data_IF_002572675841
#
_entry.id   IF_002572675841
#
_cell.length_a   1.000
_cell.length_b   1.000
_cell.length_c   1.000
_cell.angle_alpha   90.00
_cell.angle_beta   90.00
_cell.angle_gamma   90.00
#
_symmetry.space_group_name_H-M   'P 1'
#
loop_
_entity.id
_entity.type
_entity.pdbx_description
1 polymer ?
#
# COMPACT_ATOMS: atom_id res chain seq x y z
N UNK A 1 26.15 27.86 -62.64
CA UNK A 1 27.05 28.77 -62.06
C UNK A 1 27.56 29.71 -63.10
N UNK A 2 26.70 30.09 -64.47
CA UNK A 2 26.99 31.63 -65.22
C UNK A 2 26.72 32.74 -64.65
N UNK A 3 25.80 32.91 -63.33
CA UNK A 3 26.10 33.87 -63.21
C UNK A 3 26.92 34.59 -61.73
N UNK A 4 27.72 33.56 -61.26
CA UNK A 4 28.84 33.31 -60.74
C UNK A 4 30.49 34.27 -61.33
N UNK A 5 29.97 33.56 -62.42
CA UNK A 5 31.29 34.12 -63.32
C UNK A 5 31.86 35.41 -63.33
N UNK A 6 30.50 36.68 -63.64
CA UNK A 6 30.42 37.68 -64.14
C UNK A 6 30.04 38.76 -63.23
N UNK A 7 30.17 38.82 -61.69
CA UNK A 7 30.12 39.40 -61.09
C UNK A 7 31.11 39.80 -60.22
N UNK A 8 31.54 41.41 -59.73
CA UNK A 8 32.46 41.86 -58.96
C UNK A 8 33.18 41.24 -58.11
N UNK A 9 34.89 40.99 -57.53
CA UNK A 9 34.61 40.10 -56.69
C UNK A 9 34.07 40.16 -55.14
N UNK A 10 33.92 41.17 -55.11
CA UNK A 10 33.19 41.91 -53.41
C UNK A 10 31.86 41.11 -53.62
N UNK A 11 31.14 41.08 -54.92
CA UNK A 11 29.63 40.56 -54.32
C UNK A 11 29.95 38.51 -53.67
N UNK A 12 30.89 38.40 -54.97
CA UNK A 12 31.19 36.45 -54.69
C UNK A 12 31.95 35.98 -53.06
N UNK A 13 32.25 37.44 -52.85
CA UNK A 13 33.14 37.22 -51.23
C UNK A 13 31.82 37.24 -49.99
N UNK A 14 30.89 38.64 -50.48
CA UNK A 14 30.20 38.83 -49.46
C UNK A 14 28.87 37.70 -49.37
N UNK A 15 28.49 36.93 -50.72
CA UNK A 15 27.80 36.17 -50.92
C UNK A 15 28.01 34.81 -49.86
N UNK A 16 29.82 34.02 -50.07
CA UNK A 16 30.15 33.14 -49.82
C UNK A 16 29.98 33.54 -47.85
N UNK A 17 30.78 34.37 -47.26
CA UNK A 17 30.52 34.66 -46.25
C UNK A 17 29.04 34.60 -45.61
N UNK A 18 28.09 34.95 -46.19
CA UNK A 18 26.43 35.09 -45.93
C UNK A 18 26.37 33.13 -46.05
N UNK A 19 26.44 32.70 -46.61
CA UNK A 19 26.34 31.36 -46.85
C UNK A 19 27.09 30.82 -45.48
N UNK A 20 28.01 30.99 -45.37
CA UNK A 20 28.67 30.36 -44.31
C UNK A 20 28.04 31.10 -42.69
N UNK A 21 28.03 32.16 -42.90
CA UNK A 21 27.38 32.51 -41.35
C UNK A 21 25.87 32.20 -41.21
N UNK A 22 25.30 31.55 -42.05
CA UNK A 22 23.91 30.83 -42.44
C UNK A 22 24.09 29.34 -41.87
N UNK A 23 25.24 28.94 -42.60
CA UNK A 23 25.39 27.51 -42.30
C UNK A 23 25.96 27.39 -40.35
N UNK A 24 26.60 28.33 -39.96
CA UNK A 24 27.11 28.62 -39.17
C UNK A 24 26.12 28.28 -37.68
N UNK A 25 25.31 29.52 -37.76
CA UNK A 25 24.03 30.03 -37.13
C UNK A 25 23.10 28.57 -37.46
N UNK A 26 22.86 28.08 -38.58
CA UNK A 26 22.12 26.69 -38.66
C UNK A 26 22.41 25.78 -37.37
N UNK A 27 23.70 25.34 -38.06
CA UNK A 27 24.31 24.40 -36.89
C UNK A 27 24.38 24.71 -35.54
N UNK A 28 24.76 25.68 -34.98
CA UNK A 28 24.28 26.18 -33.63
C UNK A 28 23.17 26.16 -33.41
N UNK A 29 22.15 26.63 -34.03
CA UNK A 29 20.33 25.86 -33.70
C UNK A 29 20.46 24.96 -33.18
N UNK A 30 20.63 23.96 -34.07
CA UNK A 30 20.52 22.59 -34.46
C UNK A 30 21.27 22.34 -33.06
N UNK A 31 22.57 22.21 -32.89
CA UNK A 31 23.06 21.59 -31.86
C UNK A 31 22.39 22.06 -30.23
N UNK A 32 21.99 23.74 -30.48
CA UNK A 32 21.11 23.94 -29.10
C UNK A 32 19.88 23.74 -28.55
N UNK A 33 19.28 23.45 -29.86
CA UNK A 33 17.84 22.61 -29.82
C UNK A 33 17.76 21.12 -29.23
N UNK A 34 18.94 20.05 -29.97
CA UNK A 34 19.31 18.91 -29.38
C UNK A 34 19.38 19.01 -27.78
N UNK A 35 20.57 20.03 -27.40
CA UNK A 35 21.24 19.96 -26.10
C UNK A 35 19.75 19.94 -25.00
N UNK A 36 19.03 21.15 -25.32
CA UNK A 36 17.97 21.40 -24.78
C UNK A 36 16.78 20.42 -24.88
N UNK A 37 16.73 19.73 -25.40
CA UNK A 37 15.93 19.00 -25.89
C UNK A 37 16.10 17.79 -24.63
N UNK A 38 17.32 16.95 -25.16
CA UNK A 38 17.81 16.03 -24.04
C UNK A 38 17.76 16.42 -22.49
N UNK A 39 18.01 17.77 -22.19
CA UNK A 39 18.03 18.13 -20.63
C UNK A 39 16.84 18.59 -20.73
N UNK A 40 15.83 18.32 -21.53
CA UNK A 40 14.40 18.90 -20.77
C UNK A 40 14.05 17.22 -20.56
N UNK A 41 14.88 16.66 -21.52
CA UNK A 41 13.77 14.96 -21.28
C UNK A 41 14.17 14.79 -19.79
N UNK A 42 15.78 14.64 -19.46
CA UNK A 42 16.47 14.18 -18.49
C UNK A 42 15.27 14.78 -17.05
N UNK A 43 15.36 16.56 -17.72
CA UNK A 43 14.80 16.78 -16.35
C UNK A 43 13.17 16.56 -15.92
N UNK A 44 12.36 16.51 -17.03
CA UNK A 44 11.38 15.86 -16.79
C UNK A 44 10.99 14.33 -16.08
N UNK A 45 11.79 13.06 -16.68
CA UNK A 45 12.24 12.11 -15.87
C UNK A 45 12.70 12.65 -14.34
N UNK A 46 13.26 13.44 -13.92
CA UNK A 46 14.38 13.45 -12.83
C UNK A 46 12.54 14.19 -12.21
N UNK A 47 12.06 15.11 -12.32
CA UNK A 47 10.56 15.46 -11.46
C UNK A 47 9.70 14.41 -11.89
N UNK A 48 9.44 13.80 -12.39
CA UNK A 48 8.44 12.41 -12.76
C UNK A 48 9.23 11.73 -11.43
N UNK A 49 10.15 11.21 -11.18
CA UNK A 49 10.85 10.43 -10.64
C UNK A 49 10.47 10.77 -8.61
N UNK A 50 10.87 12.01 -9.05
CA UNK A 50 10.79 13.21 -7.24
C UNK A 50 9.30 13.23 -6.95
N UNK A 51 8.53 13.20 -7.58
CA UNK A 51 6.52 12.86 -7.74
C UNK A 51 7.06 11.70 -7.29
N UNK A 52 6.84 10.95 -7.97
CA UNK A 52 6.39 9.02 -7.61
C UNK A 52 7.35 8.91 -6.17
N UNK A 53 9.15 9.32 -5.78
CA UNK A 53 9.38 8.93 -5.03
C UNK A 53 8.78 9.51 -3.37
N UNK A 54 8.03 10.81 -3.69
CA UNK A 54 6.76 11.57 -2.61
C UNK A 54 5.82 10.67 -2.39
N UNK A 55 5.34 10.69 -3.06
CA UNK A 55 4.05 9.90 -3.38
C UNK A 55 4.10 8.48 -2.63
N UNK A 56 5.17 7.65 -2.90
CA UNK A 56 5.62 6.24 -2.43
C UNK A 56 6.41 6.75 -0.95
N UNK A 57 7.38 7.17 -0.47
CA UNK A 57 7.50 7.97 1.13
C UNK A 57 6.18 8.17 2.06
N UNK A 58 5.27 8.66 1.65
CA UNK A 58 4.00 9.08 2.66
C UNK A 58 3.24 7.42 2.42
N UNK A 59 2.95 7.46 1.25
CA UNK A 59 2.60 5.30 1.74
C UNK A 59 3.06 4.42 2.78
N UNK A 60 4.42 4.56 2.51
CA UNK A 60 5.61 3.71 3.30
C UNK A 60 5.40 4.57 4.54
N UNK A 61 5.80 5.69 4.74
CA UNK A 61 5.21 6.21 6.21
C UNK A 61 4.49 5.19 6.72
N UNK A 62 2.90 5.47 6.26
CA UNK A 62 1.80 4.66 6.82
C UNK A 62 1.69 3.27 6.70
N UNK A 63 2.49 2.63 5.79
CA UNK A 63 2.77 1.21 6.16
C UNK A 63 3.24 0.66 7.40
N UNK A 64 4.44 1.29 7.18
CA UNK A 64 5.41 1.11 8.07
C UNK A 64 4.99 1.38 9.75
N UNK A 65 4.04 2.34 10.27
CA UNK A 65 3.21 2.55 10.86
C UNK A 65 2.34 1.56 11.29
N UNK A 66 1.52 1.03 10.37
CA UNK A 66 0.55 -0.09 10.46
C UNK A 66 1.12 -1.56 10.54
N UNK A 67 2.38 -1.71 10.52
CA UNK A 67 3.34 -2.75 10.37
C UNK A 67 3.97 -2.69 12.09
N UNK A 68 4.27 -1.58 12.42
CA UNK A 68 5.04 -1.52 14.04
C UNK A 68 3.27 -1.83 14.90
N UNK A 69 2.42 -1.45 14.76
CA UNK A 69 1.26 -1.79 15.34
C UNK A 69 1.21 -2.72 15.32
N UNK A 70 1.16 -3.82 14.17
CA UNK A 70 0.88 -4.90 14.10
C UNK A 70 1.97 -5.53 14.50
N UNK A 71 3.64 -5.71 14.93
CA UNK A 71 4.12 -6.19 15.56
C UNK A 71 3.73 -5.90 16.79
N UNK A 72 3.42 -4.90 17.89
CA UNK A 72 3.62 -4.83 19.02
C UNK A 72 2.55 -5.75 19.05
N UNK A 73 0.83 -5.70 18.91
CA UNK A 73 -0.28 -6.36 18.84
C UNK A 73 -0.27 -8.00 18.68
N UNK A 74 0.80 -8.08 17.82
CA UNK A 74 1.03 -9.34 17.74
C UNK A 74 1.67 -10.06 19.36
N UNK A 75 2.48 -9.19 19.42
CA UNK A 75 3.50 -9.76 20.85
C UNK A 75 2.70 -9.55 22.02
N UNK A 76 1.63 -8.74 21.97
CA UNK A 76 0.69 -8.61 23.10
C UNK A 76 0.04 -9.90 23.33
N UNK A 77 -1.23 -10.01 22.45
CA UNK A 77 -1.95 -11.40 21.81
C UNK A 77 -1.35 -12.60 22.15
N UNK A 78 0.31 -12.49 21.48
CA UNK A 78 0.84 -13.92 21.69
C UNK A 78 0.81 -14.41 23.37
N UNK A 79 1.25 -13.08 24.30
CA UNK A 79 2.10 -12.86 25.35
C UNK A 79 0.16 -13.15 26.01
N UNK A 80 -0.60 -12.75 26.13
CA UNK A 80 -2.14 -13.40 26.36
C UNK A 80 -2.66 -14.80 26.56
N UNK A 81 -1.91 -15.09 25.26
CA UNK A 81 -2.78 -16.54 24.87
C UNK A 81 -1.71 -17.22 25.67
N UNK A 82 -0.17 -16.58 26.15
CA UNK A 82 0.44 -17.89 26.83
C UNK A 82 0.23 -17.98 28.46
N UNK A 83 0.17 -16.34 28.82
CA UNK A 83 0.27 -16.22 30.24
C UNK A 83 -1.13 -15.99 31.17
N UNK A 84 -1.85 -15.95 29.80
CA UNK A 84 -3.46 -15.53 30.53
C UNK A 84 -3.36 -14.25 31.06
N UNK A 85 -2.63 -12.51 30.00
CA UNK A 85 -2.10 -11.63 31.10
C UNK A 85 -3.63 -10.62 30.35
N UNK A 86 -4.72 -11.25 29.59
CA UNK A 86 -5.69 -10.49 29.01
C UNK A 86 -6.60 -11.83 28.91
N UNK A 87 -8.04 -11.07 29.19
CA UNK A 87 -9.23 -11.96 28.63
C UNK A 87 -9.33 -11.62 27.06
N UNK A 88 -10.73 -12.06 26.77
CA UNK A 88 -11.45 -11.86 25.23
C UNK A 88 -11.57 -10.49 25.29
N UNK A 89 -12.67 -9.92 25.96
CA UNK A 89 -12.74 -8.83 26.20
C UNK A 89 -11.59 -7.73 26.14
N UNK A 90 -10.51 -7.87 27.28
CA UNK A 90 -9.78 -7.05 27.40
C UNK A 90 -8.55 -7.13 25.80
N UNK A 91 -8.72 -7.93 25.60
CA UNK A 91 -8.12 -8.40 24.05
C UNK A 91 -8.95 -7.39 22.95
N UNK A 92 -10.15 -7.68 22.70
CA UNK A 92 -11.31 -7.00 21.92
C UNK A 92 -11.12 -5.30 21.99
N UNK A 93 -11.44 -5.05 23.15
CA UNK A 93 -11.13 -3.97 23.62
C UNK A 93 -9.43 -3.13 23.33
N UNK A 94 -8.52 -4.08 23.07
CA UNK A 94 -7.12 -3.51 22.70
C UNK A 94 -7.26 -3.28 20.93
N UNK A 95 -7.78 -3.93 20.62
CA UNK A 95 -8.26 -3.80 19.09
C UNK A 95 -8.96 -2.52 18.66
N UNK A 96 -9.97 -2.10 19.19
CA UNK A 96 -10.90 -0.91 19.28
C UNK A 96 -9.75 0.16 20.01
N UNK A 97 -8.73 0.21 20.97
CA UNK A 97 -8.00 1.29 21.61
C UNK A 97 -7.12 1.44 19.99
N UNK A 98 -6.43 0.55 19.23
CA UNK A 98 -6.00 0.48 17.89
C UNK A 98 -6.47 1.28 17.29
N UNK A 99 -7.86 0.92 16.70
CA UNK A 99 -8.40 1.14 15.59
C UNK A 99 -8.71 2.68 15.98
N UNK A 100 -9.41 2.97 17.51
CA UNK A 100 -9.33 4.56 17.59
C UNK A 100 -8.37 5.60 17.11
N UNK A 101 -7.39 4.76 17.61
CA UNK A 101 -5.99 6.11 16.88
C UNK A 101 -5.58 6.23 16.11
N UNK A 102 -6.04 5.05 14.88
CA UNK A 102 -5.67 5.48 13.52
C UNK A 102 -6.95 4.92 12.44
N UNK A 103 -6.98 6.51 12.10
CA UNK A 103 -8.02 6.84 11.04
C UNK A 103 -7.97 6.30 9.77
N UNK A 104 -6.72 5.60 9.33
CA UNK A 104 -6.47 5.39 8.12
C UNK A 104 -7.09 4.19 7.97
N UNK A 105 -6.92 3.19 8.81
CA UNK A 105 -7.39 1.83 8.99
C UNK A 105 -9.04 1.45 9.20
N UNK A 106 -9.20 0.35 8.10
CA UNK A 106 -10.47 0.07 8.34
C UNK A 106 -10.94 -0.71 8.91
N UNK A 107 -10.15 -1.66 9.39
CA UNK A 107 -10.68 -2.36 11.22
C UNK A 107 -8.92 -3.13 11.19
N UNK A 108 -9.47 -4.04 12.60
CA UNK A 108 -8.50 -4.71 13.01
C UNK A 108 -8.93 -5.85 13.52
N UNK A 109 -8.80 -6.87 13.65
CA UNK A 109 -8.90 -8.70 13.71
C UNK A 109 -7.69 -9.13 14.76
N UNK A 110 -8.26 -10.11 14.98
CA UNK A 110 -7.48 -11.09 15.60
C UNK A 110 -7.88 -12.63 15.52
N UNK A 111 -7.51 -13.84 14.96
CA UNK A 111 -7.66 -14.97 14.45
C UNK A 111 -6.85 -15.89 15.09
N UNK A 112 -7.83 -16.60 15.95
CA UNK A 112 -6.89 -17.92 16.49
C UNK A 112 -7.29 -19.59 15.58
N UNK A 113 -6.46 -20.67 16.00
CA UNK A 113 -7.07 -21.73 15.93
C UNK A 113 -7.82 -22.12 17.17
N UNK A 114 -8.51 -23.05 16.80
CA UNK A 114 -9.78 -23.99 17.86
C UNK A 114 -8.46 -23.67 19.36
N UNK A 115 -9.41 -23.32 20.42
CA UNK A 115 -9.21 -23.18 21.30
C UNK A 115 -7.63 -22.70 21.97
N UNK A 116 -7.11 -21.94 20.52
CA UNK A 116 -5.03 -21.29 21.08
C UNK A 116 -5.41 -19.98 21.84
N UNK A 117 -6.25 -19.11 22.03
CA UNK A 117 -6.29 -18.44 23.10
C UNK A 117 -6.00 -18.80 23.95
N UNK A 118 -7.23 -19.04 24.65
CA UNK A 118 -7.81 -19.19 26.01
C UNK A 118 -7.91 -20.53 26.49
N UNK A 119 -8.25 -21.41 25.32
CA UNK A 119 -8.74 -22.91 25.87
C UNK A 119 -9.91 -23.29 25.72
N UNK A 120 -10.92 -22.14 25.79
CA UNK A 120 -12.53 -21.71 26.40
C UNK A 120 -13.46 -21.86 25.75
N UNK A 121 -13.28 -21.66 24.09
CA UNK A 121 -14.21 -21.63 22.79
C UNK A 121 -15.62 -21.98 23.50
N UNK A 122 -15.46 -23.21 23.88
CA UNK A 122 -16.73 -23.92 24.47
C UNK A 122 -17.82 -23.01 25.42
N UNK A 123 -17.40 -22.40 25.99
CA UNK A 123 -17.74 -21.09 26.61
C UNK A 123 -18.09 -20.13 25.72
N UNK A 124 -17.78 -19.38 24.50
CA UNK A 124 -18.57 -18.60 24.13
C UNK A 124 -18.97 -18.90 22.65
N UNK A 125 -19.78 -20.01 22.78
CA UNK A 125 -20.60 -19.92 21.34
C UNK A 125 -21.92 -19.02 21.17
N UNK A 126 -21.90 -17.98 20.33
CA UNK A 126 -22.63 -17.36 20.09
C UNK A 126 -23.14 -15.57 21.34
N UNK A 127 -21.47 -16.03 21.98
CA UNK A 127 -22.11 -15.23 23.55
C UNK A 127 -21.81 -13.56 23.52
N UNK A 128 -20.49 -13.30 22.72
CA UNK A 128 -21.14 -11.66 22.46
C UNK A 128 -21.39 -11.29 20.47
N UNK A 129 -21.11 -10.42 20.39
CA UNK A 129 -21.51 -10.26 18.77
C UNK A 129 -20.28 -10.29 17.98
N UNK A 130 -19.54 -10.44 18.67
CA UNK A 130 -17.76 -10.69 18.18
C UNK A 130 -17.46 -12.36 18.04
N UNK A 131 -18.43 -13.04 18.48
CA UNK A 131 -18.50 -14.43 18.89
C UNK A 131 -19.41 -15.45 17.46
N UNK A 132 -18.73 -16.35 17.32
CA UNK A 132 -19.47 -16.68 16.10
C UNK A 132 -19.81 -18.63 16.75
N UNK A 133 -21.08 -19.14 16.00
CA UNK A 133 -20.97 -20.89 16.16
C UNK A 133 -20.38 -21.55 17.11
N UNK A 134 -19.18 -21.57 16.45
CA UNK A 134 -17.91 -22.06 16.93
C UNK A 134 -16.91 -21.72 18.25
N UNK A 135 -17.67 -20.59 18.63
CA UNK A 135 -16.82 -20.26 19.79
C UNK A 135 -15.17 -20.18 19.93
N UNK A 136 -15.09 -20.03 18.49
CA UNK A 136 -13.21 -19.35 18.58
C UNK A 136 -13.31 -17.65 18.80
N UNK A 137 -12.26 -17.91 19.24
CA UNK A 137 -11.56 -16.31 19.07
C UNK A 137 -11.51 -15.71 18.44
N UNK A 138 -12.20 -15.01 16.96
CA UNK A 138 -11.94 -14.38 15.73
C UNK A 138 -12.79 -13.25 15.47
N UNK A 139 -12.40 -12.39 16.93
CA UNK A 139 -13.16 -10.55 16.56
C UNK A 139 -12.80 -9.90 15.65
N UNK A 140 -13.45 -8.89 14.98
CA UNK A 140 -12.96 -8.20 14.22
C UNK A 140 -13.28 -6.62 14.25
N UNK A 141 -12.93 -6.26 14.89
CA UNK A 141 -13.01 -4.57 15.14
C UNK A 141 -13.12 -3.60 13.72
N UNK A 142 -14.41 -3.04 13.94
CA UNK A 142 -14.65 -2.81 12.53
C UNK A 142 -15.02 -1.00 12.46
N UNK A 143 -14.45 -0.06 11.38
CA UNK A 143 -15.00 1.43 11.65
C UNK A 143 -16.60 1.35 10.65
N UNK A 144 -17.50 1.98 10.80
CA UNK A 144 -18.76 2.05 10.22
C UNK A 144 -18.91 3.90 10.55
N UNK A 145 -18.53 4.44 9.58
CA UNK A 145 -18.86 6.20 9.67
C UNK A 145 -17.94 6.75 10.83
N UNK A 146 -18.91 7.43 11.78
CA UNK A 146 -17.97 7.79 12.89
C UNK A 146 -18.09 7.00 13.97
N UNK A 147 -18.65 5.77 14.26
CA UNK A 147 -18.81 4.54 15.06
C UNK A 147 -17.82 3.30 14.77
N UNK A 148 -17.43 2.80 15.95
CA UNK A 148 -16.82 1.26 15.31
C UNK A 148 -18.06 0.08 15.77
N UNK A 149 -18.37 -0.48 15.08
CA UNK A 149 -18.67 -2.24 15.47
C UNK A 149 -17.82 -3.48 15.40
N UNK A 150 -18.37 -4.40 16.47
CA UNK A 150 -17.48 -5.62 16.28
C UNK A 150 -18.67 -6.55 15.58
N UNK A 151 -17.59 -8.12 14.99
CA UNK A 151 -18.31 -8.77 14.18
C UNK A 151 -17.01 -10.01 14.35
N UNK A 152 -17.92 -10.89 13.98
CA UNK A 152 -16.73 -12.25 14.17
C UNK A 152 -16.48 -12.67 12.62
N UNK A 153 -14.92 -13.12 12.37
CA UNK A 153 -14.66 -13.10 11.05
C UNK A 153 -15.36 -14.12 10.33
N UNK A 154 -16.05 -13.55 9.08
CA UNK A 154 -16.44 -14.56 8.47
C UNK A 154 -15.68 -15.13 6.70
N UNK A 155 -15.88 -16.42 6.89
CA UNK A 155 -14.76 -16.93 5.38
C UNK A 155 -13.54 -17.25 5.38
N UNK A 156 -13.24 -17.58 6.89
CA UNK A 156 -11.79 -17.28 7.65
C UNK A 156 -11.23 -19.17 6.94
N UNK A 157 -12.61 -19.83 6.84
CA UNK A 157 -12.31 -21.45 6.45
C UNK A 157 -12.66 -21.77 5.30
N UNK A 158 -12.13 -22.51 4.66
CA UNK A 158 -11.79 -22.89 3.12
C UNK A 158 -10.80 -22.49 2.31
N UNK A 159 -11.14 -22.73 0.87
CA UNK A 159 -10.01 -21.94 0.03
C UNK A 159 -11.01 -21.51 -1.36
N UNK A 160 -11.79 -20.21 -1.06
CA UNK A 160 -12.18 -19.24 -2.03
C UNK A 160 -11.42 -18.33 -1.55
N UNK A 161 -11.51 -17.36 -2.46
CA UNK A 161 -10.95 -16.02 -2.62
C UNK A 161 -10.85 -15.06 -1.37
N UNK A 162 -11.70 -15.22 -0.82
CA UNK A 162 -12.22 -14.19 0.91
C UNK A 162 -12.44 -14.79 1.63
N UNK A 163 -11.38 -16.24 1.81
CA UNK A 163 -10.86 -17.08 2.83
C UNK A 163 -9.56 -16.91 2.52
N UNK A 164 -8.59 -16.09 1.88
CA UNK A 164 -6.97 -16.23 1.44
C UNK A 164 -6.18 -15.12 2.91
N UNK A 165 -6.99 -14.26 3.06
CA UNK A 165 -6.51 -13.28 4.63
C UNK A 165 -6.16 -14.25 5.86
N UNK A 166 -6.81 -15.17 6.05
CA UNK A 166 -6.71 -15.89 7.28
C UNK A 166 -5.61 -17.36 6.46
N UNK A 167 -6.11 -17.95 5.52
CA UNK A 167 -5.41 -19.49 5.25
C UNK A 167 -3.97 -18.81 4.80
N UNK A 168 -3.86 -18.05 3.61
CA UNK A 168 -2.59 -17.79 3.21
C UNK A 168 -1.87 -17.55 4.50
N UNK A 169 -1.63 -16.32 5.48
CA UNK A 169 -0.48 -16.32 6.21
C UNK A 169 -0.06 -17.10 7.01
N UNK A 170 -1.41 -18.40 7.24
CA UNK A 170 -1.78 -19.56 8.02
C UNK A 170 -0.82 -20.81 7.78
N UNK A 171 -0.64 -20.75 6.81
CA UNK A 171 -0.26 -21.68 5.58
C UNK A 171 1.56 -21.42 5.58
N UNK A 172 1.72 -20.12 5.09
CA UNK A 172 2.99 -19.20 4.93
C UNK A 172 3.93 -19.13 6.06
N UNK A 173 3.10 -19.24 7.32
CA UNK A 173 3.72 -18.58 8.43
C UNK A 173 4.78 -17.21 8.19
N UNK A 174 4.35 -16.64 7.23
CA UNK A 174 4.80 -15.18 6.99
C UNK A 174 3.55 -14.28 6.93
N UNK A 175 4.29 -12.89 6.69
CA UNK A 175 3.45 -11.71 6.66
C UNK A 175 2.86 -11.61 5.35
N UNK A 176 1.63 -11.68 5.03
CA UNK A 176 0.68 -11.78 3.73
C UNK A 176 0.16 -10.60 3.47
N UNK A 177 0.07 -10.01 2.24
CA UNK A 177 -0.57 -8.69 1.73
C UNK A 177 -1.87 -9.22 0.93
N UNK A 178 -3.11 -9.17 0.91
CA UNK A 178 -3.86 -9.77 0.44
C UNK A 178 -4.50 -8.52 -0.89
N UNK A 179 -4.36 -9.27 -2.30
CA UNK A 179 -5.22 -8.77 -3.40
C UNK A 179 -6.49 -7.57 -2.54
N UNK A 180 -6.74 -6.75 -3.75
CA UNK A 180 -8.07 -6.54 -2.91
C UNK A 180 -9.28 -7.27 -3.32
N UNK A 181 -9.69 -7.82 -2.60
CA UNK A 181 -11.04 -8.47 -2.09
C UNK A 181 -12.15 -8.00 -1.87
N UNK A 182 -13.29 -8.39 -2.54
CA UNK A 182 -14.48 -7.39 -1.88
C UNK A 182 -15.27 -8.75 -0.58
N UNK A 183 -15.71 -8.01 0.77
CA UNK A 183 -16.08 -8.77 1.58
C UNK A 183 -17.12 -8.27 1.98
N UNK A 184 -18.35 -8.68 2.58
CA UNK A 184 -19.75 -8.42 3.38
C UNK A 184 -18.92 -7.65 4.27
N UNK A 185 -19.00 -6.49 5.10
CA UNK A 185 -18.26 -6.82 6.41
C UNK A 185 -19.25 -5.12 6.80
N UNK A 186 -19.88 -5.76 7.93
CA UNK A 186 -21.17 -4.87 8.63
C UNK A 186 -22.68 -4.61 7.43
N UNK A 187 -22.18 -6.01 7.15
CA UNK A 187 -23.69 -6.03 5.94
C UNK A 187 -23.38 -4.83 4.81
N UNK A 188 -22.32 -4.36 4.40
CA UNK A 188 -21.93 -3.69 3.00
C UNK A 188 -20.91 -4.46 2.34
N UNK A 189 -20.71 -4.29 0.71
CA UNK A 189 -19.82 -4.82 0.21
C UNK A 189 -18.80 -4.05 0.15
N UNK A 190 -17.55 -4.34 0.54
CA UNK A 190 -16.15 -3.54 0.58
C UNK A 190 -14.97 -4.15 0.28
N UNK A 191 -14.72 -3.34 -0.61
CA UNK A 191 -13.37 -3.80 -1.03
C UNK A 191 -12.08 -3.26 -0.66
N UNK A 192 -11.30 -4.61 0.22
CA UNK A 192 -10.46 -4.23 1.47
C UNK A 192 -8.83 -4.82 0.92
N UNK A 193 -7.80 -4.53 1.20
CA UNK A 193 -6.60 -5.09 1.22
C UNK A 193 -6.31 -5.21 2.49
N UNK A 194 -5.72 -6.30 3.14
CA UNK A 194 -5.36 -6.66 4.18
C UNK A 194 -4.37 -7.27 4.16
N UNK A 195 -3.16 -6.58 5.39
CA UNK A 195 -2.08 -6.95 5.93
C UNK A 195 -2.35 -7.74 7.02
N UNK A 196 -1.70 -9.13 6.92
CA UNK A 196 -1.82 -10.07 8.19
C UNK A 196 -0.11 -10.69 8.65
N UNK A 197 -0.25 -10.44 9.94
CA UNK A 197 0.83 -10.72 10.53
C UNK A 197 0.51 -12.58 11.28
N UNK A 198 1.10 -13.38 11.16
CA UNK A 198 1.10 -14.76 11.08
C UNK A 198 1.24 -15.17 12.76
N UNK A 199 0.24 -15.20 13.95
CA UNK A 199 0.36 -15.23 15.43
C UNK A 199 1.88 -16.82 14.86
N UNK A 200 3.01 -17.05 15.62
CA UNK A 200 3.31 -18.20 15.39
C UNK A 200 3.93 -18.44 17.03
N UNK A 201 3.68 -19.30 17.56
CA UNK A 201 4.74 -19.88 18.41
C UNK A 201 6.21 -20.33 18.11
#
# INVERSE_FOLDING_TARGET
>A
MHFFRNRKLAVKLGLLLGIVLLCCIGALIAFNTKSIYDKSLQYGESVAGQAANRATKEFMTDINQVKNTLDTMSTTLLDAAQNGSLNREEAVRLLEQYLKKDEKVFGFYTGWEPNAFDGNDADHVNKNDYDDATGRFIPYAIRDGNTLHFEPLTTYEGNSETSTYYQQPKKTKSIYWSEPVTYTVGGKETLLVSIVLPLVR
#
